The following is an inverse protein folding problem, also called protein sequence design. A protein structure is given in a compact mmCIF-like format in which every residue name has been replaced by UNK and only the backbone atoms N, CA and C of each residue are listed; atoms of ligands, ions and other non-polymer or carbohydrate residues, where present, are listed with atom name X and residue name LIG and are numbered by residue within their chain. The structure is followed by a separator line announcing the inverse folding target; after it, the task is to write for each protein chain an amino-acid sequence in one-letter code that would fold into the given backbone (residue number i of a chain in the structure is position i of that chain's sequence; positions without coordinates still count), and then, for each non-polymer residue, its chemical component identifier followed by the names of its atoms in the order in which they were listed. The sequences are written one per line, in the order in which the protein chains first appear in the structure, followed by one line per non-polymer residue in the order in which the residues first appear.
data_IF_254505693854
#
_entry.id   IF_254505693854
#
_cell.length_a   1.000
_cell.length_b   1.000
_cell.length_c   1.000
_cell.angle_alpha   90.00
_cell.angle_beta   90.00
_cell.angle_gamma   90.00
#
_symmetry.space_group_name_H-M   'P 1'
#
loop_
_entity.id
_entity.type
_entity.pdbx_description
1 polymer ?
#
# COMPACT_ATOMS: atom_id res chain seq x y z
N UNK A 1 6.71 1.62 11.89
CA UNK A 1 6.81 2.20 11.03
C UNK A 1 6.23 3.17 11.39
N UNK A 2 6.51 4.45 10.63
CA UNK A 2 5.80 6.02 11.14
C UNK A 2 4.51 5.98 9.97
N UNK A 3 4.05 5.81 10.62
CA UNK A 3 2.40 6.57 9.89
C UNK A 3 1.69 7.08 10.87
N UNK A 4 0.84 8.67 10.26
CA UNK A 4 -0.22 9.23 10.63
C UNK A 4 -1.53 9.16 9.98
N UNK A 5 -2.56 9.12 10.86
CA UNK A 5 -3.81 9.10 10.21
C UNK A 5 -4.45 10.38 10.15
N UNK A 6 -5.28 10.96 9.21
CA UNK A 6 -5.80 11.65 8.63
C UNK A 6 -7.36 12.28 8.65
N UNK A 7 -8.41 11.84 9.15
CA UNK A 7 -9.76 13.00 9.25
C UNK A 7 -9.73 13.83 8.01
N UNK A 8 -9.63 13.64 7.09
CA UNK A 8 -10.65 15.47 6.63
C UNK A 8 -12.38 14.90 6.29
N UNK A 9 -12.58 16.12 6.60
CA UNK A 9 -14.23 16.32 6.71
C UNK A 9 -15.23 15.93 5.13
N UNK A 10 -13.72 16.14 4.24
CA UNK A 10 -13.94 16.72 2.55
C UNK A 10 -13.62 15.63 1.85
N UNK A 11 -12.88 14.67 2.22
CA UNK A 11 -12.12 13.96 1.40
C UNK A 11 -11.86 12.51 2.12
N UNK A 12 -12.61 12.45 3.17
CA UNK A 12 -12.65 10.74 4.47
C UNK A 12 -10.97 10.89 4.87
N UNK A 13 -11.32 9.53 5.07
CA UNK A 13 -9.78 9.08 6.01
C UNK A 13 -8.57 9.13 5.17
N UNK A 14 -7.49 9.12 5.41
CA UNK A 14 -6.29 9.19 4.65
C UNK A 14 -5.38 8.75 5.30
N UNK A 15 -4.28 7.76 5.29
CA UNK A 15 -3.21 7.47 5.96
C UNK A 15 -1.54 8.40 5.07
N UNK A 16 -0.87 8.45 5.98
CA UNK A 16 0.88 8.69 5.53
C UNK A 16 1.71 8.38 5.79
N UNK A 17 2.68 7.81 4.95
CA UNK A 17 3.62 7.06 5.71
C UNK A 17 5.01 7.29 5.37
N UNK A 18 6.16 7.42 6.29
CA UNK A 18 7.09 8.23 5.34
C UNK A 18 7.84 7.66 4.04
N UNK A 19 8.64 8.10 3.36
CA UNK A 19 8.91 8.21 2.00
C UNK A 19 9.14 6.76 1.62
N UNK A 20 9.85 5.88 2.65
CA UNK A 20 10.57 4.75 2.27
C UNK A 20 9.47 3.73 1.63
N UNK A 21 8.11 4.14 2.09
CA UNK A 21 6.97 3.55 2.30
C UNK A 21 5.94 4.04 2.10
N UNK A 22 6.17 5.07 1.00
CA UNK A 22 4.57 5.76 0.65
C UNK A 22 3.75 5.15 -0.46
N UNK A 23 3.74 3.96 -0.92
CA UNK A 23 3.26 3.05 -1.57
C UNK A 23 2.33 2.43 -1.16
N UNK A 24 2.66 2.25 0.15
CA UNK A 24 1.35 1.12 1.32
C UNK A 24 0.67 2.43 1.58
N UNK A 25 1.10 4.02 1.86
CA UNK A 25 -0.55 4.63 1.93
C UNK A 25 -0.84 4.72 0.89
N UNK A 26 -0.63 5.05 -0.29
CA UNK A 26 -0.98 5.13 -1.59
C UNK A 26 -2.09 4.20 -1.61
N UNK A 27 -1.17 2.47 -1.54
CA UNK A 27 -2.67 1.83 -2.06
C UNK A 27 -3.42 1.89 -0.63
N UNK A 28 -3.27 1.74 0.60
CA UNK A 28 -4.55 1.96 1.48
C UNK A 28 -5.51 2.53 1.06
N UNK A 29 -5.32 4.36 0.82
CA UNK A 29 -5.92 5.49 0.31
C UNK A 29 -7.10 5.42 -1.19
N UNK A 30 -6.00 4.76 -1.90
CA UNK A 30 -6.66 4.92 -3.35
C UNK A 30 -7.39 3.29 -3.83
N UNK A 31 -6.83 2.11 -3.27
CA UNK A 31 -6.97 0.93 -3.70
C UNK A 31 -7.82 0.24 -3.16
N UNK A 32 -7.78 0.21 -1.96
CA UNK A 32 -8.60 -0.18 -0.24
C UNK A 32 -9.84 0.06 0.07
N UNK A 33 -10.69 -0.44 -0.21
CA UNK A 33 -11.98 0.37 0.32
C UNK A 33 -12.19 -0.14 1.78
N UNK A 34 -12.32 1.43 2.53
CA UNK A 34 -12.97 1.20 4.14
C UNK A 34 -13.26 -0.20 4.73
N UNK A 35 -14.65 -0.46 3.52
CA UNK A 35 -15.26 -1.86 4.07
C UNK A 35 -14.48 -2.91 3.83
N UNK A 36 -13.52 -3.13 3.42
CA UNK A 36 -12.47 -4.56 2.81
C UNK A 36 -11.68 -4.77 4.13
N UNK A 37 -11.10 -3.44 4.71
CA UNK A 37 -10.37 -3.46 5.50
C UNK A 37 -10.81 -4.62 6.79
N UNK A 38 -11.66 -5.09 7.09
CA UNK A 38 -12.05 -5.89 8.40
C UNK A 38 -12.27 -7.55 7.54
N UNK A 39 -12.62 -7.63 6.45
CA UNK A 39 -12.24 -8.75 5.11
C UNK A 39 -10.92 -9.14 5.46
N UNK A 40 -9.81 -8.28 5.27
CA UNK A 40 -8.32 -7.86 4.68
C UNK A 40 -7.73 -8.70 5.93
N UNK A 41 -7.86 -8.21 7.62
CA UNK A 41 -7.45 -7.96 8.55
C UNK A 41 -7.61 -9.51 9.20
N UNK A 42 -9.16 -10.35 8.89
CA UNK A 42 -9.74 -11.47 8.85
C UNK A 42 -9.12 -12.91 8.35
N UNK A 43 -8.33 -12.43 6.93
CA UNK A 43 -7.77 -12.82 5.73
C UNK A 43 -6.47 -13.26 6.84
N UNK A 44 -5.28 -11.80 6.87
CA UNK A 44 -3.97 -11.91 7.36
C UNK A 44 -4.26 -12.99 8.92
N UNK A 45 -5.29 -13.15 9.29
CA UNK A 45 -5.41 -14.06 10.63
C UNK A 45 -5.64 -15.33 10.53
N UNK A 46 -6.29 -15.37 9.18
CA UNK A 46 -6.47 -17.04 9.06
C UNK A 46 -5.19 -17.47 7.94
N UNK A 47 -3.95 -16.94 7.61
CA UNK A 47 -3.11 -16.93 6.79
C UNK A 47 -2.70 -17.77 7.79
N UNK A 48 -1.43 -19.05 7.28
CA UNK A 48 -1.18 -20.07 8.04
C UNK A 48 0.41 -20.59 7.40
N UNK A 49 1.65 -20.37 8.26
CA UNK A 49 2.88 -21.10 7.87
C UNK A 49 2.45 -22.08 6.82
N UNK A 50 3.15 -22.36 5.63
CA UNK A 50 3.24 -22.39 4.08
C UNK A 50 2.01 -22.25 3.39
N UNK A 51 1.10 -21.74 3.88
CA UNK A 51 0.71 -21.29 3.02
C UNK A 51 0.74 -20.56 1.69
N UNK A 52 0.26 -20.68 0.44
CA UNK A 52 0.77 -19.90 -1.00
C UNK A 52 0.74 -18.44 -0.35
N UNK A 53 1.28 -17.23 -1.01
CA UNK A 53 1.43 -15.99 -0.87
C UNK A 53 -0.16 -15.26 -1.51
N UNK A 54 -0.60 -14.97 -0.86
CA UNK A 54 -1.97 -14.44 -1.45
C UNK A 54 -1.33 -13.06 -2.97
N UNK A 55 -1.86 -13.10 -3.51
CA UNK A 55 -1.35 -11.64 -4.40
C UNK A 55 -2.75 -11.16 -4.91
N UNK A 56 -2.92 -10.10 -4.70
CA UNK A 56 -3.81 -8.92 -5.13
C UNK A 56 -3.19 -8.13 -5.91
N UNK A 57 -3.87 -8.38 -7.37
CA UNK A 57 -3.39 -7.18 -8.37
C UNK A 57 -4.82 -6.35 -8.54
N UNK A 58 -4.13 -5.21 -8.04
CA UNK A 58 -4.99 -3.60 -8.12
C UNK A 58 -4.94 -3.32 -9.49
N UNK A 59 -5.52 -1.75 -9.79
CA UNK A 59 -5.57 -1.14 -10.88
C UNK A 59 -4.11 -0.24 -10.91
N UNK A 60 -3.35 -0.17 -9.95
CA UNK A 60 -2.05 0.19 -10.38
C UNK A 60 -0.86 -0.29 -9.14
N UNK A 61 -1.35 -0.61 -8.11
CA UNK A 61 -0.35 -1.24 -7.29
C UNK A 61 -0.97 -2.91 -6.74
N UNK A 62 0.53 -4.19 -7.32
CA UNK A 62 -0.07 -4.73 -7.17
C UNK A 62 0.35 -5.10 -5.73
N UNK A 63 -0.20 -6.29 -4.42
CA UNK A 63 0.12 -6.68 -3.03
C UNK A 63 0.01 -8.27 -3.12
N UNK A 64 1.28 -8.24 -2.44
CA UNK A 64 1.52 -9.79 -2.06
C UNK A 64 1.90 -9.69 -0.59
N UNK A 65 0.64 -10.91 -0.17
CA UNK A 65 0.82 -10.97 1.13
C UNK A 65 1.35 -12.09 1.27
N UNK A 66 2.34 -12.50 2.69
CA UNK A 66 2.82 -13.78 3.09
C UNK A 66 2.65 -14.02 4.52
N UNK A 67 3.27 -14.78 5.31
CA UNK A 67 3.34 -14.97 6.82
C UNK A 67 4.64 -14.39 7.46
N UNK A 68 5.30 -13.52 6.07
CA UNK A 68 6.52 -13.00 6.85
C UNK A 68 6.32 -12.08 6.65
N UNK A 69 5.91 -10.78 5.32
CA UNK A 69 5.60 -10.03 4.86
C UNK A 69 4.91 -9.95 4.03
N UNK A 70 4.21 -8.14 4.27
CA UNK A 70 3.26 -7.45 2.77
C UNK A 70 4.22 -6.41 1.92
N UNK A 71 4.14 -7.10 0.86
CA UNK A 71 5.06 -6.10 -0.32
C UNK A 71 4.09 -6.12 -1.17
N UNK A 72 4.42 -4.63 -1.99
CA UNK A 72 3.76 -3.64 -2.99
C UNK A 72 4.60 -3.31 -4.12
N UNK A 73 4.06 -3.36 -5.13
CA UNK A 73 4.83 -3.19 -6.49
C UNK A 73 3.78 -2.31 -7.26
N UNK A 74 4.18 -0.99 -7.60
CA UNK A 74 3.55 -0.07 -8.30
C UNK A 74 4.00 -0.63 -9.88
N UNK A 75 2.88 -0.42 -11.07
CA UNK A 75 3.10 -0.58 -12.06
C UNK A 75 3.78 0.62 -12.44
N UNK A 76 4.88 0.35 -13.23
CA UNK A 76 5.71 1.26 -14.70
C UNK A 76 5.23 1.82 -14.87
N UNK A 77 4.03 1.91 -15.31
CA UNK A 77 3.38 2.71 -16.36
C UNK A 77 2.78 3.94 -15.74
N UNK A 78 2.42 4.06 -14.64
CA UNK A 78 1.66 5.16 -13.64
C UNK A 78 2.31 6.35 -13.28
N UNK A 79 3.52 6.74 -13.96
CA UNK A 79 4.19 7.90 -13.38
C UNK A 79 3.99 9.23 -14.45
N UNK A 80 2.38 9.31 -13.59
CA UNK A 80 1.86 10.73 -14.59
C UNK A 80 2.01 11.69 -13.66
N UNK A 81 2.87 12.26 -13.36
CA UNK A 81 3.68 13.79 -12.68
C UNK A 81 5.19 14.38 -12.85
N UNK A 82 4.40 15.23 -14.16
CA UNK A 82 5.10 15.92 -15.13
C UNK A 82 6.58 15.92 -15.79
N UNK A 83 6.30 16.21 -16.71
CA UNK A 83 6.97 16.54 -17.74
C UNK A 83 8.18 15.52 -18.87
N UNK A 84 7.47 14.46 -19.14
CA UNK A 84 8.70 13.52 -19.66
C UNK A 84 8.45 13.63 -21.79
N UNK A 85 7.72 14.93 -22.00
CA UNK A 85 7.74 15.22 -23.71
C UNK A 85 9.02 15.73 -24.14
N UNK A 86 9.82 15.63 -23.43
CA UNK A 86 11.06 16.65 -23.97
C UNK A 86 12.20 16.07 -23.60
N UNK A 87 12.25 14.87 -23.93
CA UNK A 87 13.87 13.81 -23.45
C UNK A 87 13.80 12.72 -23.79
N UNK A 88 13.66 12.75 -25.45
CA UNK A 88 13.48 10.93 -25.56
C UNK A 88 14.35 10.77 -26.31
N UNK A 89 15.83 10.76 -25.76
CA UNK A 89 17.48 10.80 -26.39
C UNK A 89 18.21 11.06 -25.95
N UNK A 90 17.99 10.39 -24.69
CA UNK A 90 19.01 10.00 -23.34
C UNK A 90 18.18 8.56 -22.40
N UNK A 91 19.01 7.61 -22.52
CA UNK A 91 18.77 6.32 -21.85
C UNK A 91 18.49 6.13 -20.57
N UNK A 92 17.44 7.01 -20.12
CA UNK A 92 17.12 7.02 -18.87
C UNK A 92 16.48 5.32 -18.36
N UNK A 93 17.63 5.05 -17.57
CA UNK A 93 17.42 3.93 -16.73
C UNK A 93 16.15 4.27 -15.75
N UNK A 94 15.13 3.68 -15.78
CA UNK A 94 14.36 4.34 -14.75
C UNK A 94 14.78 3.78 -13.43
N UNK A 95 14.79 4.86 -12.67
CA UNK A 95 15.77 4.80 -11.32
C UNK A 95 14.14 3.88 -10.27
N UNK A 96 13.97 2.96 -10.15
CA UNK A 96 13.23 2.13 -9.31
C UNK A 96 13.31 2.13 -8.12
N UNK A 97 13.79 2.91 -7.17
CA UNK A 97 13.80 3.82 -6.17
C UNK A 97 12.29 4.62 -6.11
N UNK A 98 11.58 3.90 -5.31
CA UNK A 98 10.19 3.79 -4.79
C UNK A 98 9.03 3.15 -5.86
N UNK A 99 8.92 2.19 -6.84
CA UNK A 99 8.02 1.17 -7.40
C UNK A 99 7.84 0.19 -6.58
N UNK A 100 8.58 0.11 -5.55
CA UNK A 100 8.06 -1.42 -4.43
C UNK A 100 8.16 -0.80 -2.94
N UNK A 101 7.49 -1.21 -2.22
CA UNK A 101 7.40 -0.67 -0.91
C UNK A 101 7.27 -2.35 0.14
N UNK A 102 7.47 -2.50 1.09
CA UNK A 102 7.59 -4.31 1.88
C UNK A 102 7.65 -3.50 3.19
N UNK A 103 6.97 -4.73 3.92
CA UNK A 103 6.37 -4.34 5.38
C UNK A 103 6.50 -5.18 5.80
N UNK A 104 7.09 -5.40 7.35
CA UNK A 104 6.66 -6.73 8.29
C UNK A 104 5.53 -7.29 8.25
N UNK A 105 5.18 -8.43 8.14
CA UNK A 105 3.64 -9.07 8.10
C UNK A 105 3.10 -8.59 9.58
N UNK A 106 3.49 -8.28 10.58
CA UNK A 106 3.25 -7.85 12.42
C UNK A 106 2.76 -6.71 11.97
N UNK A 107 3.73 -5.74 11.74
CA UNK A 107 3.60 -4.32 11.50
C UNK A 107 2.33 -3.99 10.51
N UNK A 108 2.32 -4.81 9.34
CA UNK A 108 1.11 -4.55 8.43
C UNK A 108 0.09 -5.23 9.08
N UNK A 109 -0.28 -5.76 9.53
CA UNK A 109 -1.45 -6.32 11.00
C UNK A 109 -1.83 -5.04 11.69
N UNK A 110 -0.94 -4.47 12.37
CA UNK A 110 -1.12 -3.32 13.00
C UNK A 110 -1.31 -1.90 12.59
N UNK A 111 -0.90 -1.84 11.72
CA UNK A 111 -1.06 -1.10 10.61
C UNK A 111 -2.71 -0.67 10.46
N UNK A 112 -3.11 -2.09 9.92
CA UNK A 112 -4.29 -2.16 9.33
C UNK A 112 -5.73 -2.33 10.52
N UNK A 113 -4.89 -2.82 11.67
CA UNK A 113 -6.06 -2.98 13.04
C UNK A 113 -6.22 -1.78 13.08
N UNK A 114 -4.76 -0.39 13.74
CA UNK A 114 -4.96 0.69 13.51
C UNK A 114 -6.08 1.43 12.64
N UNK A 115 -5.95 1.20 12.00
CA UNK A 115 -6.73 1.93 10.31
C UNK A 115 -8.17 1.62 10.64
N UNK A 116 -8.52 0.45 11.04
CA UNK A 116 -9.79 0.15 11.17
C UNK A 116 -10.36 0.44 11.96
N UNK A 117 -9.53 0.94 13.16
CA UNK A 117 -10.03 1.25 14.51
C UNK A 117 -10.56 2.90 14.23
N UNK A 118 -9.63 3.64 13.27
CA UNK A 118 -9.77 4.85 13.04
C UNK A 118 -10.61 5.69 12.37
N UNK A 119 -10.61 4.31 11.51
CA UNK A 119 -12.23 4.63 10.22
C UNK A 119 -13.74 4.46 11.36
N UNK A 120 -13.63 3.26 12.47
CA UNK A 120 -14.56 2.81 13.18
C UNK A 120 -15.09 3.83 14.13
N UNK A 121 -13.78 4.99 14.47
CA UNK A 121 -14.20 5.97 15.73
C UNK A 121 -14.15 4.77 16.92
N UNK A 122 -13.08 4.50 16.74
CA UNK A 122 -13.11 3.38 18.09
C UNK A 122 -11.57 3.75 18.95
#
# INVERSE_FOLDING_TARGET
MEYQFIRDPITGFKVKISDEQALIARWLNEELDNSEVADLLARCAAMTKGQAAWVRLGSEIRFTLNTEEALFEAHALFQEGDDISQYADDALALDDHGLVAGCGFEDFVDLLTAWQQFITGR
#
